data_IF_349113116341
#
_entry.id   IF_349113116341
#
_cell.length_a   1.000
_cell.length_b   1.000
_cell.length_c   1.000
_cell.angle_alpha   90.00
_cell.angle_beta   90.00
_cell.angle_gamma   90.00
#
_symmetry.space_group_name_H-M   'P 1'
#
loop_
_entity.id
_entity.type
_entity.pdbx_description
1 polymer ?
#
# COMPACT_ATOMS: atom_id res chain seq x y z
N UNK A 1 14.60 -9.92 4.52
CA UNK A 1 13.97 -10.68 3.44
C UNK A 1 13.38 -10.24 1.91
N UNK A 2 13.71 -9.93 0.75
CA UNK A 2 12.43 -9.65 0.18
C UNK A 2 11.08 -10.05 -0.04
N UNK A 3 10.09 -9.86 0.29
CA UNK A 3 8.92 -10.40 0.22
C UNK A 3 8.78 -9.98 -1.17
N UNK A 4 8.17 -11.36 -1.83
CA UNK A 4 7.63 -10.95 -3.13
C UNK A 4 6.06 -10.64 -3.65
N UNK A 5 5.40 -10.30 -4.86
CA UNK A 5 4.30 -9.90 -4.24
C UNK A 5 3.08 -10.69 -4.21
N UNK A 6 3.26 -12.37 -4.50
CA UNK A 6 2.38 -13.12 -4.04
C UNK A 6 2.73 -13.47 -2.47
N UNK A 7 3.66 -13.08 -1.61
CA UNK A 7 3.48 -13.25 0.20
C UNK A 7 2.98 -12.27 0.10
N UNK A 8 2.95 -10.77 -0.26
CA UNK A 8 2.78 -9.63 0.22
C UNK A 8 1.07 -9.62 0.26
N UNK A 9 0.50 -10.15 -0.90
CA UNK A 9 -0.83 -10.72 -1.46
C UNK A 9 -1.71 -11.12 -0.29
N UNK A 10 -0.84 -12.50 -0.27
CA UNK A 10 -1.49 -13.71 0.89
C UNK A 10 -1.17 -12.83 2.46
N UNK A 11 -0.72 -11.75 2.64
CA UNK A 11 -0.23 -11.40 3.88
C UNK A 11 -1.51 -10.40 4.53
N UNK A 12 -1.65 -9.75 3.23
CA UNK A 12 -2.69 -8.85 3.03
C UNK A 12 -4.02 -9.47 3.36
N UNK A 13 -4.25 -10.42 2.39
CA UNK A 13 -5.86 -11.18 2.99
C UNK A 13 -5.96 -12.01 4.09
N UNK A 14 -4.59 -12.58 4.35
CA UNK A 14 -4.71 -13.05 6.07
C UNK A 14 -5.28 -11.92 6.90
N UNK A 15 -5.11 -10.53 6.80
CA UNK A 15 -5.58 -9.33 7.50
C UNK A 15 -7.09 -9.11 6.65
N UNK A 16 -7.41 -9.48 5.93
CA UNK A 16 -8.64 -9.04 5.23
C UNK A 16 -8.63 -8.07 4.80
N UNK A 17 -7.75 -6.95 4.19
CA UNK A 17 -7.61 -6.56 3.04
C UNK A 17 -7.53 -7.35 1.80
N UNK A 18 -8.32 -6.60 1.15
CA UNK A 18 -9.04 -7.24 -0.71
C UNK A 18 -7.68 -6.66 -1.25
N UNK A 19 -7.50 -7.35 -2.54
CA UNK A 19 -5.71 -6.99 -3.05
C UNK A 19 -6.41 -7.14 -4.68
N UNK A 20 -5.83 -6.78 -5.77
CA UNK A 20 -5.44 -7.26 -7.13
C UNK A 20 -4.10 -7.18 -7.62
N UNK A 21 -3.76 -8.06 -8.92
CA UNK A 21 -2.31 -8.23 -8.98
C UNK A 21 -2.41 -6.70 -10.08
N UNK A 22 -0.80 -6.72 -9.68
CA UNK A 22 -0.25 -5.38 -10.33
C UNK A 22 0.92 -6.02 -11.94
N UNK A 23 1.03 -4.96 -12.15
CA UNK A 23 2.08 -5.56 -13.31
C UNK A 23 3.75 -5.18 -12.85
N UNK A 24 4.52 -5.37 -13.41
CA UNK A 24 5.83 -5.04 -12.86
C UNK A 24 6.51 -3.92 -14.15
N UNK A 25 7.27 -2.98 -13.28
CA UNK A 25 8.06 -2.07 -13.89
C UNK A 25 9.52 -2.64 -14.45
N UNK A 26 9.44 -2.52 -16.04
CA UNK A 26 10.52 -2.72 -16.57
C UNK A 26 11.53 -2.00 -17.14
N UNK A 27 12.02 -0.85 -16.38
CA UNK A 27 12.96 -0.54 -16.68
C UNK A 27 12.10 1.23 -17.49
N UNK A 28 10.85 1.41 -18.49
CA UNK A 28 10.12 2.20 -19.11
C UNK A 28 8.78 1.99 -19.26
N UNK A 29 8.28 0.52 -18.70
CA UNK A 29 7.03 0.62 -19.31
C UNK A 29 6.39 -0.63 -17.65
N UNK A 30 5.25 -1.29 -17.94
CA UNK A 30 4.17 -2.06 -17.54
C UNK A 30 4.59 -3.95 -18.24
N UNK A 31 4.92 -4.29 -17.46
CA UNK A 31 4.67 -5.60 -17.98
C UNK A 31 4.01 -6.78 -17.11
N UNK A 32 3.02 -7.90 -17.60
CA UNK A 32 2.45 -8.87 -16.60
C UNK A 32 3.52 -9.82 -17.02
N UNK A 33 4.24 -9.81 -15.83
CA UNK A 33 5.29 -11.22 -16.07
C UNK A 33 4.90 -12.79 -15.57
N UNK A 34 3.50 -13.41 -15.77
CA UNK A 34 3.17 -14.13 -16.39
C UNK A 34 2.40 -14.28 -17.98
N UNK A 35 2.38 -13.48 -18.59
CA UNK A 35 2.19 -13.15 -19.94
C UNK A 35 3.16 -12.58 -21.28
N UNK A 36 4.42 -11.99 -20.01
CA UNK A 36 5.08 -11.24 -21.03
C UNK A 36 3.98 -10.09 -22.16
N UNK A 37 3.21 -9.53 -21.49
CA UNK A 37 2.44 -8.75 -22.53
C UNK A 37 2.61 -7.31 -21.81
N UNK A 38 2.43 -5.99 -22.48
CA UNK A 38 3.01 -4.45 -22.17
C UNK A 38 1.59 -3.96 -22.11
N UNK A 39 1.92 -3.77 -20.58
CA UNK A 39 0.55 -2.96 -19.91
C UNK A 39 0.52 -1.03 -19.61
N UNK A 40 -0.71 -0.69 -20.40
CA UNK A 40 -0.67 0.32 -20.02
C UNK A 40 -0.60 1.22 -18.38
N UNK A 41 -0.29 0.41 -17.92
CA UNK A 41 -0.90 0.93 -16.16
C UNK A 41 -0.13 -0.24 -15.43
N UNK A 42 0.07 0.06 -14.29
CA UNK A 42 0.32 -0.91 -13.24
C UNK A 42 -0.96 -1.90 -12.64
N UNK A 43 -2.14 -1.74 -12.66
CA UNK A 43 -3.55 -2.36 -12.09
C UNK A 43 -3.54 -3.67 -13.85
N UNK A 44 -3.74 -4.41 -12.94
CA UNK A 44 -3.86 -5.60 -14.45
C UNK A 44 -4.96 -5.54 -14.15
N UNK A 45 -6.11 -5.60 -13.58
CA UNK A 45 -7.50 -5.70 -13.16
C UNK A 45 -8.19 -4.46 -12.30
N UNK A 46 -9.72 -4.50 -12.01
CA UNK A 46 -10.61 -3.49 -11.90
C UNK A 46 -10.58 -3.62 -10.19
N UNK A 47 -10.47 -2.57 -9.12
CA UNK A 47 -10.48 -2.85 -8.01
C UNK A 47 -11.70 -3.31 -7.53
N UNK A 48 -12.77 -3.57 -8.47
CA UNK A 48 -13.87 -4.59 -8.60
C UNK A 48 -13.91 -6.23 -8.51
N UNK A 49 -12.89 -6.42 -8.95
CA UNK A 49 -12.17 -7.54 -8.92
C UNK A 49 -11.14 -7.70 -7.55
N UNK A 50 -10.96 -7.22 -6.63
CA UNK A 50 -10.36 -7.59 -5.51
C UNK A 50 -10.86 -8.75 -4.81
N UNK A 51 -9.98 -9.73 -4.47
CA UNK A 51 -10.60 -10.96 -3.42
C UNK A 51 -9.54 -10.84 -2.33
N UNK A 52 -10.24 -11.35 -0.72
CA UNK A 52 -9.74 -11.81 -0.21
C UNK A 52 -9.53 -13.39 0.30
N UNK A 53 -10.18 -13.90 -0.94
CA UNK A 53 -9.41 -15.54 -0.96
C UNK A 53 -7.91 -16.14 -1.13
N UNK A 54 -6.97 -16.34 -0.10
CA UNK A 54 -6.04 -17.02 -0.48
C UNK A 54 -5.81 -17.95 -1.64
N UNK A 55 -6.73 -19.00 -2.04
CA UNK A 55 -6.59 -19.51 -3.00
C UNK A 55 -7.21 -18.99 -4.17
N UNK A 56 -7.61 -17.85 -4.11
CA UNK A 56 -8.06 -17.16 -5.48
C UNK A 56 -6.60 -15.89 -5.38
N UNK A 57 -5.69 -15.87 -4.98
CA UNK A 57 -4.50 -14.74 -4.91
C UNK A 57 -3.58 -15.66 -5.52
N UNK A 58 -3.60 -17.41 -4.79
CA UNK A 58 -2.66 -18.53 -5.67
C UNK A 58 -2.79 -18.21 -6.70
N UNK A 59 -3.75 -18.35 -7.37
CA UNK A 59 -4.60 -18.70 -8.78
C UNK A 59 -3.65 -17.34 -9.66
N UNK A 60 -4.00 -16.26 -9.18
CA UNK A 60 -4.23 -14.97 -9.58
C UNK A 60 -2.22 -14.41 -9.90
N UNK A 61 -1.46 -14.60 -8.70
CA UNK A 61 -0.40 -14.84 -8.42
C UNK A 61 0.88 -15.98 -9.05
N UNK A 62 0.69 -16.41 -10.23
CA UNK A 62 1.46 -17.88 -10.35
C UNK A 62 3.03 -17.00 -10.33
N UNK A 63 3.36 -18.14 -10.23
CA UNK A 63 5.04 -17.85 -9.82
C UNK A 63 5.31 -18.56 -11.10
N UNK A 64 6.05 -17.33 -12.49
CA UNK A 64 6.91 -18.07 -13.52
C UNK A 64 8.20 -18.24 -13.35
N UNK A 65 8.46 -19.00 -14.70
CA UNK A 65 10.25 -19.72 -14.62
C UNK A 65 10.80 -19.16 -14.14
N UNK A 66 11.46 -17.61 -13.76
CA UNK A 66 12.39 -17.16 -13.09
C UNK A 66 11.83 -16.85 -12.15
N UNK A 67 10.67 -17.40 -11.64
CA UNK A 67 10.56 -16.76 -9.57
C UNK A 67 9.96 -15.79 -9.52
N UNK A 68 9.63 -14.88 -10.58
CA UNK A 68 8.90 -13.08 -10.37
C UNK A 68 7.42 -13.56 -10.14
N UNK A 69 6.88 -12.69 -9.57
CA UNK A 69 5.32 -12.81 -9.69
C UNK A 69 4.98 -11.45 -10.17
N UNK A 70 3.63 -11.22 -10.04
CA UNK A 70 2.36 -10.03 -10.23
C UNK A 70 2.80 -8.84 -9.07
N UNK A 71 3.13 -7.82 -9.05
CA UNK A 71 3.10 -6.88 -7.70
C UNK A 71 1.53 -6.83 -7.38
N UNK A 72 1.83 -6.34 -5.73
CA UNK A 72 0.47 -6.47 -4.87
C UNK A 72 0.10 -5.28 -5.35
N UNK A 73 -1.22 -4.98 -5.24
CA UNK A 73 -2.29 -3.04 -4.88
C UNK A 73 -3.21 -4.07 -3.76
N UNK A 74 -3.01 -3.01 -3.04
CA UNK A 74 -4.64 -3.31 -1.75
C UNK A 74 -5.51 -2.50 -2.48
N UNK A 75 -6.49 -2.81 -1.99
CA UNK A 75 -7.91 -2.03 -3.05
C UNK A 75 -8.55 -1.05 -1.12
N UNK A 76 -8.47 0.27 -1.39
CA UNK A 76 -9.52 0.93 -0.27
C UNK A 76 -10.58 0.67 -0.54
N UNK A 77 -11.09 0.79 0.88
CA UNK A 77 -12.49 1.12 0.88
C UNK A 77 -13.20 0.91 2.17
N UNK A 78 -14.11 -0.08 2.13
CA UNK A 78 -15.15 -0.44 3.96
C UNK A 78 -13.82 -0.89 4.59
N UNK A 79 -13.10 -1.72 4.66
CA UNK A 79 -11.96 -2.66 5.63
C UNK A 79 -11.15 -1.65 6.27
N UNK A 80 -10.50 -0.53 5.14
CA UNK A 80 -9.28 -0.24 5.41
C UNK A 80 -8.99 1.07 4.11
N UNK A 81 -8.83 2.00 5.04
CA UNK A 81 -8.37 3.58 4.39
C UNK A 81 -6.92 3.64 4.22
N UNK A 82 -6.68 4.35 3.05
CA UNK A 82 -5.34 5.09 2.71
C UNK A 82 -5.12 6.79 3.41
N UNK A 83 -4.21 6.76 4.11
CA UNK A 83 -4.01 8.64 4.26
C UNK A 83 -2.50 8.85 4.23
N UNK A 84 -2.33 9.83 3.02
CA UNK A 84 -0.59 10.58 2.34
C UNK A 84 -0.56 11.68 3.84
N UNK A 85 0.44 11.38 4.26
CA UNK A 85 1.51 12.16 5.34
C UNK A 85 2.68 12.31 4.35
N UNK A 86 3.06 13.86 4.78
CA UNK A 86 4.21 14.37 4.51
C UNK A 86 5.35 13.44 4.92
N UNK A 87 6.57 12.88 4.46
CA UNK A 87 7.62 11.73 4.70
C UNK A 87 8.06 12.24 6.29
N UNK A 88 8.86 13.64 6.40
CA UNK A 88 9.05 13.75 7.34
C UNK A 88 8.39 14.15 9.05
N UNK A 89 7.05 14.46 9.02
CA UNK A 89 6.22 14.25 9.91
C UNK A 89 5.66 12.65 9.96
N UNK A 90 5.53 12.01 8.88
CA UNK A 90 5.48 10.26 9.04
C UNK A 90 6.66 9.79 9.97
N UNK A 91 7.89 10.34 9.43
CA UNK A 91 8.48 9.46 9.98
C UNK A 91 9.12 9.72 11.51
N UNK A 92 9.17 11.32 11.62
CA UNK A 92 9.22 11.23 13.33
C UNK A 92 7.97 10.51 13.82
N UNK A 93 6.43 10.87 13.22
CA UNK A 93 5.71 9.91 14.21
C UNK A 93 5.57 8.61 14.46
N UNK A 94 6.52 7.84 13.42
CA UNK A 94 6.42 6.61 13.73
C UNK A 94 7.66 6.06 14.74
N UNK A 95 8.78 6.84 15.03
CA UNK A 95 9.78 6.81 15.99
C UNK A 95 8.89 7.26 17.26
N UNK A 96 7.83 8.00 17.61
CA UNK A 96 7.17 8.27 18.88
C UNK A 96 6.53 6.92 19.48
N UNK A 97 6.83 7.04 20.86
CA UNK A 97 6.46 5.68 21.79
C UNK A 97 4.83 5.65 21.65
N UNK A 98 3.92 7.20 21.27
CA UNK A 98 2.52 7.08 21.61
C UNK A 98 1.86 6.39 20.13
N UNK A 99 2.84 6.19 19.12
CA UNK A 99 2.55 5.93 18.05
C UNK A 99 2.91 3.74 18.08
N UNK A 100 4.38 3.98 18.56
CA UNK A 100 4.37 2.43 19.07
C UNK A 100 3.99 1.66 20.07
N UNK A 101 3.10 1.83 20.80
CA UNK A 101 1.81 1.51 21.70
C UNK A 101 0.31 0.87 21.20
N UNK A 102 0.40 1.73 19.59
CA UNK A 102 -1.05 0.85 18.47
C UNK A 102 -0.07 1.76 17.25
N UNK A 103 1.21 0.62 16.56
CA UNK A 103 1.01 1.23 15.20
C UNK A 103 0.30 0.72 14.23
N UNK A 104 0.09 1.45 13.32
CA UNK A 104 -0.33 0.80 12.25
C UNK A 104 0.43 0.63 10.65
N UNK A 105 0.22 0.16 9.40
CA UNK A 105 1.33 -0.19 8.59
C UNK A 105 1.17 1.39 8.04
N UNK A 106 2.46 1.63 7.19
CA UNK A 106 3.07 2.89 6.88
C UNK A 106 3.78 1.93 5.66
N UNK A 107 3.52 2.72 4.52
CA UNK A 107 4.17 2.57 3.30
C UNK A 107 4.70 3.85 2.72
N UNK A 108 5.84 3.70 2.36
CA UNK A 108 6.46 4.88 1.45
C UNK A 108 5.96 4.65 0.40
N UNK A 109 5.45 5.60 -0.56
CA UNK A 109 5.32 5.43 -1.73
C UNK A 109 6.13 6.64 -2.82
N UNK A 110 5.77 6.75 -3.92
CA UNK A 110 5.60 8.40 -5.17
C UNK A 110 4.37 8.05 -5.16
N UNK A 111 4.09 9.56 -4.76
CA UNK A 111 2.52 9.95 -5.32
C UNK A 111 2.44 11.29 -5.97
N UNK A 112 1.85 10.83 -7.58
CA UNK A 112 2.00 12.18 -8.07
C UNK A 112 0.78 13.52 -7.55
N UNK A 113 1.82 14.21 -7.58
CA UNK A 113 1.06 15.51 -7.09
C UNK A 113 1.83 16.76 -7.79
N UNK A 114 0.82 17.46 -8.66
CA UNK A 114 1.16 18.55 -9.56
C UNK A 114 1.83 18.33 -10.87
N UNK A 115 1.96 17.06 -11.32
CA UNK A 115 2.89 16.39 -12.05
C UNK A 115 4.31 15.73 -11.55
N UNK A 116 4.62 15.75 -10.56
CA UNK A 116 5.84 15.42 -10.10
C UNK A 116 5.45 14.17 -9.35
N UNK A 117 6.44 12.98 -9.00
CA UNK A 117 6.22 11.98 -8.29
C UNK A 117 6.80 12.63 -7.18
N UNK A 118 6.07 12.70 -5.74
CA UNK A 118 6.31 13.44 -4.73
C UNK A 118 6.57 11.77 -3.64
N UNK A 119 7.61 11.57 -2.92
CA UNK A 119 7.50 10.29 -1.97
C UNK A 119 6.66 10.74 -1.07
N UNK A 120 5.88 9.74 -0.41
CA UNK A 120 4.79 10.35 0.57
C UNK A 120 4.82 8.70 1.47
N UNK A 121 4.17 9.22 2.51
CA UNK A 121 4.34 8.11 3.78
C UNK A 121 2.65 8.35 3.61
N UNK A 122 1.81 7.08 3.56
CA UNK A 122 0.81 6.38 3.38
C UNK A 122 0.67 5.31 4.72
N UNK A 123 -0.18 6.06 5.62
CA UNK A 123 -0.70 5.12 6.34
C UNK A 123 -1.77 4.47 6.26
N UNK A 124 -1.93 3.02 6.68
CA UNK A 124 -3.44 2.24 6.76
C UNK A 124 -3.88 2.18 7.86
N UNK A 125 -5.13 2.83 7.37
CA UNK A 125 -6.24 2.87 8.90
C UNK A 125 -7.17 2.35 8.67
N UNK A 126 -8.18 1.89 10.02
CA UNK A 126 -9.32 1.35 9.94
C UNK A 126 -10.69 2.67 9.29
N UNK A 127 -10.29 3.44 9.30
CA UNK A 127 -11.05 5.00 9.35
C UNK A 127 -10.89 5.95 8.39
N UNK A 128 -11.63 6.82 8.08
CA UNK A 128 -11.10 8.10 7.91
C UNK A 128 -11.30 9.08 8.61
N UNK A 129 -12.51 8.58 9.49
CA UNK A 129 -13.16 9.27 10.50
C UNK A 129 -12.22 10.37 10.90
N UNK A 130 -12.10 11.64 11.17
CA UNK A 130 -11.55 13.04 12.05
C UNK A 130 -10.19 13.07 11.09
N UNK A 131 -9.81 12.83 9.72
CA UNK A 131 -9.13 13.20 8.95
C UNK A 131 -9.38 14.29 8.24
N UNK A 132 -8.28 14.86 7.30
CA UNK A 132 -8.56 15.98 6.38
C UNK A 132 -9.00 15.01 4.94
N UNK A 133 -9.98 15.17 4.93
CA UNK A 133 -10.81 14.54 3.12
C UNK A 133 -9.53 14.62 2.16
N UNK A 134 -8.70 15.90 1.95
CA UNK A 134 -7.60 15.86 1.05
C UNK A 134 -6.96 14.78 0.98
N UNK A 135 -6.21 14.44 2.47
CA UNK A 135 -5.11 13.55 2.76
C UNK A 135 -5.54 11.91 2.38
N UNK A 136 -6.58 11.91 2.41
CA UNK A 136 -7.71 9.95 2.34
C UNK A 136 -7.57 9.59 1.03
N UNK A 137 -6.92 9.04 0.47
CA UNK A 137 -7.32 8.40 -0.64
C UNK A 137 -8.84 7.75 -1.29
N UNK A 138 -9.36 8.24 -2.31
CA UNK A 138 -10.81 7.89 -2.58
C UNK A 138 -10.75 6.25 -2.68
N UNK A 139 -12.26 5.95 -2.51
CA UNK A 139 -12.78 4.75 -2.22
C UNK A 139 -12.27 3.94 -3.82
N UNK A 140 -11.94 2.60 -3.49
CA UNK A 140 -11.04 2.11 -4.71
C UNK A 140 -10.02 2.56 -5.38
N UNK A 141 -9.13 3.82 -4.37
CA UNK A 141 -8.14 3.50 -5.08
C UNK A 141 -7.28 2.47 -4.49
N UNK A 142 -6.38 1.82 -5.44
CA UNK A 142 -5.47 1.14 -4.90
C UNK A 142 -3.89 1.43 -5.09
N UNK A 143 -3.54 0.78 -3.58
CA UNK A 143 -2.56 1.18 -3.08
C UNK A 143 -1.17 0.40 -3.25
N UNK A 144 -0.01 0.61 -4.36
CA UNK A 144 0.97 -0.07 -4.25
C UNK A 144 1.73 -0.36 -3.05
N UNK A 145 1.83 -1.88 -3.08
CA UNK A 145 2.53 -2.36 -1.98
C UNK A 145 4.07 -2.71 -1.91
N UNK A 146 4.90 -3.13 -1.22
CA UNK A 146 6.20 -3.47 -1.44
C UNK A 146 6.48 -4.81 -1.75
N UNK A 147 6.93 -4.86 -2.61
CA UNK A 147 7.67 -4.44 -3.54
C UNK A 147 8.16 -3.64 -4.25
N UNK A 148 6.23 -3.48 -4.71
CA UNK A 148 6.02 -2.74 -6.21
C UNK A 148 6.94 -1.35 -6.44
N UNK A 149 7.32 -1.48 -7.61
CA UNK A 149 7.81 -0.34 -8.66
C UNK A 149 6.82 0.60 -9.10
N UNK A 150 6.74 1.61 -9.22
CA UNK A 150 5.57 2.47 -9.56
C UNK A 150 6.83 3.93 -10.18
N UNK A 151 6.87 3.37 -11.86
CA UNK A 151 7.41 4.76 -12.55
C UNK A 151 8.50 4.84 -12.00
N UNK A 152 9.76 3.56 -11.94
CA UNK A 152 10.61 3.37 -11.51
C UNK A 152 10.70 3.58 -10.01
N UNK A 153 10.17 4.43 -9.17
CA UNK A 153 10.15 4.44 -7.88
C UNK A 153 9.48 3.01 -6.89
N UNK A 154 10.55 2.30 -5.90
CA UNK A 154 10.03 1.32 -5.17
C UNK A 154 9.51 1.73 -4.15
N UNK A 155 8.13 1.15 -4.03
CA UNK A 155 7.00 1.08 -2.60
C UNK A 155 8.49 0.32 -1.71
N UNK A 156 8.01 1.12 -0.25
CA UNK A 156 9.04 0.43 1.08
C UNK A 156 8.13 0.37 2.30
N UNK A 157 7.95 -0.30 3.06
CA UNK A 157 7.80 -0.81 4.19
C UNK A 157 8.07 0.81 5.53
N UNK A 158 7.79 1.42 5.97
CA UNK A 158 8.29 2.31 7.09
C UNK A 158 8.02 1.67 8.60
N UNK A 159 6.72 1.40 8.22
CA UNK A 159 6.33 -0.16 9.74
C UNK A 159 5.29 -1.33 8.35
N UNK A 160 5.87 -2.35 8.75
CA UNK A 160 5.32 -3.74 7.89
C UNK A 160 4.25 -3.78 8.62
N UNK A 161 2.93 -4.24 8.04
CA UNK A 161 1.86 -4.67 8.82
C UNK A 161 1.95 -6.55 9.71
N UNK A 162 2.90 -6.92 9.49
CA UNK A 162 3.54 -7.82 10.67
C UNK A 162 3.98 -7.45 11.64
N UNK A 163 4.34 -5.98 12.07
CA UNK A 163 4.65 -5.63 12.94
C UNK A 163 3.53 -4.68 13.27
N UNK A 164 2.20 -4.76 13.44
CA UNK A 164 1.15 -4.43 13.93
C UNK A 164 0.15 -5.37 14.31
N UNK A 165 -0.81 -5.60 15.40
CA UNK A 165 -1.69 -6.19 15.74
C UNK A 165 -3.22 -5.57 15.13
N UNK A 166 -3.41 -4.25 14.44
CA UNK A 166 -4.45 -4.46 13.72
C UNK A 166 -4.51 -3.14 13.11
N UNK A 167 -5.59 -2.30 12.75
CA UNK A 167 -5.46 -1.13 12.60
C UNK A 167 -5.65 0.46 12.94
N UNK A 168 -4.95 1.33 12.83
CA UNK A 168 -5.43 2.44 14.00
C UNK A 168 -6.35 3.38 13.73
N UNK A 169 -7.51 3.71 13.89
CA UNK A 169 -8.40 4.41 13.63
C UNK A 169 -7.94 5.82 13.01
N UNK A 170 -8.98 6.32 12.68
CA UNK A 170 -8.79 7.97 11.90
C UNK A 170 -8.53 8.68 12.81
N UNK A 171 -9.34 8.96 13.94
CA UNK A 171 -9.35 9.93 15.32
C UNK A 171 -8.34 9.41 15.67
N UNK A 172 -7.99 8.37 16.08
CA UNK A 172 -6.53 7.84 16.60
C UNK A 172 -5.04 8.59 15.76
N UNK A 173 -5.04 8.54 14.85
CA UNK A 173 -4.08 9.30 13.58
C UNK A 173 -4.02 10.29 13.85
N UNK A 174 -5.38 11.02 13.69
CA UNK A 174 -5.40 12.65 13.63
C UNK A 174 -5.15 13.18 14.41
N UNK A 175 -5.09 12.72 16.30
CA UNK A 175 -4.56 13.07 17.47
C UNK A 175 -3.01 13.12 17.24
N UNK A 176 -2.66 12.11 16.87
CA UNK A 176 -0.88 12.06 16.79
C UNK A 176 -0.64 12.92 16.10
N UNK A 177 -0.95 12.98 14.60
CA UNK A 177 -0.62 14.26 13.97
C UNK A 177 -0.96 15.81 14.34
N UNK A 178 -1.90 16.00 14.83
CA UNK A 178 -2.37 17.10 15.58
C UNK A 178 -0.87 17.79 16.48
N UNK A 179 -0.49 16.51 17.41
CA UNK A 179 0.64 16.79 18.21
C UNK A 179 2.09 16.96 17.51
N UNK A 180 2.05 16.67 16.49
CA UNK A 180 3.34 16.36 15.20
C UNK A 180 3.65 18.04 15.13
N UNK A 181 2.56 18.24 14.94
CA UNK A 181 2.01 19.72 13.96
C UNK A 181 2.19 21.16 14.91
N UNK A 182 2.68 20.86 16.42
CA UNK A 182 2.41 22.19 17.79
C UNK A 182 4.18 22.12 17.79
N UNK A 183 4.95 21.36 16.76
CA UNK A 183 6.38 21.40 17.47
C UNK A 183 7.27 22.27 15.69
#
# INVERSE_FOLDING_TARGET
MWSNGLETALECVGRGWPVVPGALWVGDGYVDPVTDAECDALALSSPAMATVDPEEVRRLWPVSDGGVTRSALAVVGTLMTAVVVEPEPARWLVGTEAFRASPTPVVMLPVPTLGLMIESAVFVVSSAEGLDEKLVFPRNAMLPLPPTVVEGHRTQWLVSPVECDGLMSGPELAGLLETSNRR
#
